data_IF_768124992172
#
_entry.id   IF_768124992172
#
_cell.length_a   1.000
_cell.length_b   1.000
_cell.length_c   1.000
_cell.angle_alpha   90.00
_cell.angle_beta   90.00
_cell.angle_gamma   90.00
#
_symmetry.space_group_name_H-M   'P 1'
#
loop_
_entity.id
_entity.type
_entity.pdbx_description
1 polymer ?
#
# COMPACT_ATOMS: atom_id res chain seq x y z
N UNK A 1 15.67 -18.36 -0.29
CA UNK A 1 17.19 -19.81 -0.56
C UNK A 1 16.27 -20.13 0.79
N UNK A 2 15.78 -20.22 1.77
CA UNK A 2 15.77 -20.88 3.19
C UNK A 2 13.84 -21.62 2.79
N UNK A 3 13.27 -20.82 1.99
CA UNK A 3 12.00 -21.67 2.11
C UNK A 3 12.15 -22.88 1.50
N UNK A 4 13.28 -22.65 0.30
CA UNK A 4 13.44 -23.36 -0.66
C UNK A 4 13.88 -25.04 -0.23
N UNK A 5 14.93 -24.86 0.67
CA UNK A 5 15.30 -25.46 1.62
C UNK A 5 14.60 -26.56 2.24
N UNK A 6 13.44 -25.66 3.16
CA UNK A 6 12.21 -25.98 4.22
C UNK A 6 11.78 -27.39 3.11
N UNK A 7 11.34 -27.06 1.54
CA UNK A 7 10.55 -27.59 0.74
C UNK A 7 11.42 -29.06 0.75
N UNK A 8 13.00 -28.62 0.07
CA UNK A 8 13.43 -29.89 0.10
C UNK A 8 13.74 -30.81 1.47
N UNK A 9 13.22 -30.78 2.34
CA UNK A 9 13.46 -31.28 3.98
C UNK A 9 11.97 -31.87 4.10
N UNK A 10 11.16 -31.34 3.17
CA UNK A 10 9.65 -32.44 3.00
C UNK A 10 8.56 -31.52 3.88
N UNK A 11 8.82 -30.35 3.92
CA UNK A 11 7.69 -29.18 4.59
C UNK A 11 6.78 -28.77 3.60
N UNK A 12 5.55 -28.50 3.72
CA UNK A 12 4.66 -28.33 3.04
C UNK A 12 4.98 -27.14 2.50
N UNK A 13 4.62 -26.72 0.72
CA UNK A 13 4.85 -25.28 0.47
C UNK A 13 4.53 -24.18 1.30
N UNK A 14 3.45 -24.32 1.37
CA UNK A 14 2.31 -23.67 2.21
C UNK A 14 3.16 -23.00 3.81
N UNK A 15 3.49 -24.10 4.13
CA UNK A 15 4.45 -23.96 5.76
C UNK A 15 5.43 -23.48 5.10
N UNK A 16 6.43 -23.26 4.45
CA UNK A 16 7.56 -23.40 4.06
C UNK A 16 7.50 -21.55 3.37
N UNK A 17 6.44 -21.50 2.74
CA UNK A 17 6.59 -19.94 3.02
C UNK A 17 5.78 -18.84 3.53
N UNK A 18 4.56 -19.49 4.50
CA UNK A 18 4.41 -18.48 5.74
C UNK A 18 5.55 -18.43 6.96
N UNK A 19 6.65 -19.63 7.00
CA UNK A 19 8.05 -19.59 7.85
C UNK A 19 8.47 -18.54 7.13
N UNK A 20 9.08 -18.25 6.14
CA UNK A 20 9.96 -17.27 5.66
C UNK A 20 8.99 -15.90 5.50
N UNK A 21 7.25 -15.67 6.24
CA UNK A 21 6.95 -14.46 5.48
C UNK A 21 7.16 -14.34 3.88
N UNK A 22 6.64 -15.26 3.35
CA UNK A 22 6.73 -15.04 1.46
C UNK A 22 4.87 -14.80 1.20
N UNK A 23 4.58 -15.24 1.89
CA UNK A 23 2.69 -15.72 1.68
C UNK A 23 1.60 -14.37 2.70
N UNK A 24 0.74 -14.51 2.36
CA UNK A 24 -0.34 -14.17 2.33
C UNK A 24 -1.29 -15.00 3.38
N UNK A 25 -2.25 -14.26 5.00
CA UNK A 25 -2.58 -15.72 5.40
C UNK A 25 -4.01 -16.45 4.35
N UNK A 26 -4.29 -15.69 3.45
CA UNK A 26 -5.09 -16.18 2.12
C UNK A 26 -4.53 -17.03 1.43
N UNK A 27 -3.39 -16.72 1.17
CA UNK A 27 -2.09 -17.30 0.01
C UNK A 27 -2.03 -18.68 0.64
N UNK A 28 -1.19 -18.72 1.88
CA UNK A 28 -1.18 -19.88 2.81
C UNK A 28 -2.26 -20.65 2.43
N UNK A 29 -3.47 -20.27 2.41
CA UNK A 29 -4.50 -21.36 3.12
C UNK A 29 -5.18 -22.06 1.63
N UNK A 30 -5.19 -21.01 0.28
CA UNK A 30 -5.13 -21.59 -0.82
C UNK A 30 -3.64 -22.39 -1.51
N UNK A 31 -2.97 -22.09 -1.00
CA UNK A 31 -1.66 -23.22 -1.04
C UNK A 31 -2.03 -24.22 -0.44
N UNK A 32 -2.19 -24.50 1.03
CA UNK A 32 -2.49 -25.71 1.36
C UNK A 32 -3.85 -26.41 0.47
N UNK A 33 -4.37 -25.74 0.23
CA UNK A 33 -5.73 -26.28 -0.12
C UNK A 33 -5.51 -26.93 -1.76
N UNK A 34 -4.62 -26.23 -2.54
CA UNK A 34 -3.94 -26.67 -3.80
C UNK A 34 -3.10 -28.00 -3.73
N UNK A 35 -1.83 -28.06 -2.38
CA UNK A 35 -1.12 -29.10 -2.25
C UNK A 35 -2.18 -30.33 -1.82
N UNK A 36 -3.15 -30.31 -0.92
CA UNK A 36 -4.18 -31.44 -0.69
C UNK A 36 -4.66 -31.64 -1.46
N UNK A 37 -5.33 -30.87 -2.35
CA UNK A 37 -5.99 -31.70 -4.27
C UNK A 37 -5.65 -31.84 -5.03
N UNK A 38 -4.10 -31.67 -5.00
CA UNK A 38 -3.41 -32.21 -6.11
C UNK A 38 -3.24 -30.88 -7.82
N UNK A 39 -3.99 -29.74 -7.08
CA UNK A 39 -4.43 -28.60 -8.15
C UNK A 39 -4.05 -27.16 -7.80
N UNK A 40 -2.02 -27.38 -7.56
CA UNK A 40 -1.52 -26.16 -7.48
C UNK A 40 -1.38 -25.19 -8.55
N UNK A 41 -1.56 -25.50 -9.65
CA UNK A 41 -2.21 -24.68 -10.71
C UNK A 41 -2.53 -23.70 -10.84
N UNK A 42 -3.87 -24.22 -10.54
CA UNK A 42 -5.18 -23.20 -10.16
C UNK A 42 -5.13 -22.50 -9.03
N UNK A 43 -4.59 -23.27 -7.97
CA UNK A 43 -4.55 -22.52 -6.55
C UNK A 43 -3.60 -20.97 -6.92
N UNK A 44 -2.22 -21.11 -7.60
CA UNK A 44 -1.43 -20.26 -7.59
C UNK A 44 -1.89 -19.00 -8.95
N UNK A 45 -2.99 -19.66 -9.59
CA UNK A 45 -3.25 -18.59 -10.30
C UNK A 45 -4.18 -17.80 -9.54
N UNK A 46 -5.30 -17.93 -8.73
CA UNK A 46 -5.62 -17.45 -7.95
C UNK A 46 -5.45 -16.94 -7.00
N UNK A 47 -4.50 -16.84 -5.97
CA UNK A 47 -3.31 -16.23 -5.49
C UNK A 47 -2.81 -15.33 -6.61
N UNK A 48 -2.12 -15.03 -7.43
CA UNK A 48 -1.94 -14.31 -8.55
C UNK A 48 -2.69 -13.29 -8.95
N UNK A 49 -4.31 -13.52 -8.78
CA UNK A 49 -5.18 -12.42 -9.09
C UNK A 49 -5.56 -11.85 -7.69
N UNK A 50 -5.68 -12.50 -6.53
CA UNK A 50 -5.79 -11.55 -5.27
C UNK A 50 -4.74 -10.78 -5.12
N UNK A 51 -3.29 -11.15 -5.54
CA UNK A 51 -2.31 -10.15 -5.15
C UNK A 51 -2.35 -8.97 -6.07
N UNK A 52 -2.56 -9.35 -7.12
CA UNK A 52 -3.05 -8.01 -8.06
C UNK A 52 -3.99 -6.87 -7.61
N UNK A 53 -5.74 -7.81 -7.66
CA UNK A 53 -6.44 -6.90 -6.74
C UNK A 53 -6.46 -6.18 -5.98
N UNK A 54 -5.26 -7.08 -5.09
CA UNK A 54 -4.81 -6.34 -3.94
C UNK A 54 -3.78 -5.13 -4.14
N UNK A 55 -3.23 -4.99 -5.11
CA UNK A 55 -2.38 -4.12 -5.24
C UNK A 55 -2.89 -2.92 -6.12
N UNK A 56 -3.72 -3.46 -6.72
CA UNK A 56 -5.02 -2.74 -7.35
C UNK A 56 -6.03 -1.88 -6.51
N UNK A 57 -6.31 -2.12 -5.49
CA UNK A 57 -6.72 -1.39 -4.21
C UNK A 57 -5.98 -0.68 -3.92
N UNK A 58 -4.48 -0.91 -3.27
CA UNK A 58 -3.62 -0.29 -2.66
C UNK A 58 -3.56 1.33 -3.85
N UNK A 59 -2.93 0.77 -4.91
CA UNK A 59 -2.72 2.23 -5.93
C UNK A 59 -4.26 2.77 -5.84
N UNK A 60 -5.29 2.44 -6.12
CA UNK A 60 -6.26 3.03 -5.83
C UNK A 60 -6.41 4.40 -4.95
N UNK A 61 -6.76 3.77 -3.68
CA UNK A 61 -6.21 4.37 -2.51
C UNK A 61 -5.34 5.05 -2.24
N UNK A 62 -3.65 4.89 -2.68
CA UNK A 62 -2.95 6.07 -2.66
C UNK A 62 -3.26 7.47 -3.93
N UNK A 63 -3.68 6.91 -5.14
CA UNK A 63 -4.15 7.65 -5.96
C UNK A 63 -5.34 8.55 -5.47
N UNK A 64 -6.53 8.05 -5.07
CA UNK A 64 -7.22 8.84 -4.27
C UNK A 64 -7.05 9.84 -3.28
N UNK A 65 -5.59 9.56 -2.44
CA UNK A 65 -4.87 10.36 -1.58
C UNK A 65 -4.20 11.71 -1.57
N UNK A 66 -3.81 11.56 -3.16
CA UNK A 66 -3.29 12.47 -3.43
C UNK A 66 -3.39 13.75 -4.02
N UNK A 67 -4.87 13.36 -4.28
CA UNK A 67 -5.82 14.33 -4.59
C UNK A 67 -6.00 15.53 -3.60
N UNK A 68 -6.13 15.35 -2.40
CA UNK A 68 -6.18 15.95 -1.20
C UNK A 68 -5.76 16.31 -0.97
N UNK A 69 -4.57 16.24 -0.77
CA UNK A 69 -3.13 16.38 -0.56
C UNK A 69 -2.89 17.67 -1.24
N UNK A 70 -2.69 17.54 -2.89
CA UNK A 70 -2.26 17.89 -3.52
C UNK A 70 -3.56 19.39 -3.24
N UNK A 71 -4.88 19.27 -3.12
CA UNK A 71 -5.63 20.71 -2.62
C UNK A 71 -5.14 21.48 -1.46
N UNK A 72 -4.96 20.14 -0.53
CA UNK A 72 -4.18 21.18 0.88
C UNK A 72 -2.74 21.98 0.75
N UNK A 73 -1.95 21.39 -0.35
CA UNK A 73 -1.15 22.15 -0.70
C UNK A 73 -1.06 23.66 -1.40
N UNK A 74 -1.78 23.43 -2.09
CA UNK A 74 -2.35 24.16 -3.31
C UNK A 74 -2.60 25.66 -2.48
N UNK A 75 -4.35 24.88 -1.36
CA UNK A 75 -4.92 26.21 -0.45
C UNK A 75 -3.91 26.79 0.74
N UNK A 76 -2.67 25.97 1.49
CA UNK A 76 -2.02 26.79 1.78
C UNK A 76 -0.87 27.96 1.46
N UNK A 77 -0.54 27.17 0.13
CA UNK A 77 0.33 28.41 -0.61
C UNK A 77 -0.86 29.63 -0.51
N UNK A 78 -1.73 29.37 -1.11
CA UNK A 78 -3.22 31.05 -1.80
C UNK A 78 -2.89 31.50 -0.35
N UNK A 79 -3.24 30.64 0.76
CA UNK A 79 -3.55 31.50 2.25
C UNK A 79 -2.28 32.22 2.17
N UNK A 80 -0.99 31.69 2.57
CA UNK A 80 0.13 32.07 2.92
C UNK A 80 0.42 33.83 2.10
N UNK A 81 0.39 33.47 0.54
CA UNK A 81 0.38 34.45 -0.23
C UNK A 81 -0.89 36.04 0.18
N UNK A 82 -1.65 35.72 0.24
CA UNK A 82 -2.79 36.36 1.01
C UNK A 82 -2.08 37.11 2.10
N UNK A 83 -1.61 36.60 3.36
CA UNK A 83 -1.44 36.82 4.57
C UNK A 83 -0.57 37.75 3.96
N UNK A 84 0.94 37.52 3.39
CA UNK A 84 1.91 38.28 3.23
C UNK A 84 1.86 39.46 2.26
N UNK A 85 0.11 39.94 1.53
CA UNK A 85 0.14 40.50 0.85
C UNK A 85 -0.56 41.81 1.63
N UNK A 86 -1.49 41.19 2.95
CA UNK A 86 -2.15 42.22 3.54
C UNK A 86 -1.38 42.53 4.92
N UNK A 87 -0.42 41.82 5.06
CA UNK A 87 0.38 41.82 6.41
C UNK A 87 1.48 43.43 6.26
N UNK A 88 1.73 43.90 5.68
CA UNK A 88 2.17 44.95 5.45
C UNK A 88 1.16 46.20 5.69
N UNK A 89 0.10 46.14 5.30
CA UNK A 89 -0.98 47.43 5.14
C UNK A 89 -1.06 47.20 6.33
N UNK A 90 -1.41 45.96 7.73
CA UNK A 90 -1.12 46.28 9.07
C UNK A 90 -0.09 47.06 9.39
N UNK A 91 1.06 46.57 8.88
CA UNK A 91 2.11 47.46 9.51
C UNK A 91 2.01 49.14 9.59
N UNK A 92 1.45 49.46 8.52
CA UNK A 92 1.62 50.63 7.81
C UNK A 92 0.29 51.38 8.52
N UNK A 93 -0.67 50.48 9.04
CA UNK A 93 -2.04 51.23 9.66
C UNK A 93 -1.53 51.76 11.15
N UNK A 94 -0.69 50.19 11.83
CA UNK A 94 -0.28 50.34 13.74
C UNK A 94 0.63 51.43 13.46
N UNK A 95 1.64 51.81 12.09
CA UNK A 95 2.66 52.90 12.70
C UNK A 95 1.76 54.03 12.77
N UNK A 96 0.84 54.53 12.47
CA UNK A 96 0.45 55.86 12.05
C UNK A 96 -0.34 55.83 13.29
N UNK A 97 0.00 55.93 14.43
CA UNK A 97 0.13 55.87 15.96
C UNK A 97 0.92 57.48 16.44
#
# INVERSE_FOLDING_TARGET
AAAIESVREGQSLAQAMEHNGLTTPVAARMLRVGERSGNMGEMMERIASFCDDELARWVAIVTRLIEPVLMTVIGLLIGVIVVLMYFPIFQLAGSIR
#
